data_IF_997841871481
#
_entry.id   IF_997841871481
#
_cell.length_a   1.000
_cell.length_b   1.000
_cell.length_c   1.000
_cell.angle_alpha   90.00
_cell.angle_beta   90.00
_cell.angle_gamma   90.00
#
_symmetry.space_group_name_H-M   'P 1'
#
loop_
_entity.id
_entity.type
_entity.pdbx_description
1 polymer ?
#
# COMPACT_ATOMS: atom_id res chain seq x y z
N UNK A 1 4.15 16.58 73.93
CA UNK A 1 5.38 15.30 73.42
C UNK A 1 4.47 14.29 72.33
N UNK A 2 5.35 15.12 71.04
CA UNK A 2 5.23 13.95 69.73
C UNK A 2 6.42 12.86 70.03
N UNK A 3 4.87 11.48 70.07
CA UNK A 3 5.91 10.12 70.03
C UNK A 3 7.20 9.92 68.97
N UNK A 4 8.09 9.09 68.83
CA UNK A 4 8.89 9.02 68.39
C UNK A 4 8.58 8.51 67.03
N UNK A 5 7.36 7.62 67.29
CA UNK A 5 6.85 7.40 66.29
C UNK A 5 6.27 8.41 64.97
N UNK A 6 5.44 9.20 65.82
CA UNK A 6 5.02 10.52 65.19
C UNK A 6 6.50 11.13 64.19
N UNK A 7 7.31 11.23 64.84
CA UNK A 7 8.31 12.26 64.20
C UNK A 7 8.99 11.03 63.14
N UNK A 8 9.10 9.58 63.44
CA UNK A 8 9.38 8.91 62.32
C UNK A 8 8.11 9.25 60.86
N UNK A 9 7.36 9.18 61.21
CA UNK A 9 6.65 8.93 59.93
C UNK A 9 6.88 10.57 59.21
N UNK A 10 6.61 11.68 60.24
CA UNK A 10 7.21 13.13 59.38
C UNK A 10 7.92 12.94 58.50
N UNK A 11 9.56 12.39 58.92
CA UNK A 11 10.56 12.22 57.91
C UNK A 11 10.11 11.46 57.44
N UNK A 12 9.75 10.32 56.94
CA UNK A 12 9.03 9.57 55.70
C UNK A 12 8.57 10.27 54.85
N UNK A 13 7.24 11.19 55.13
CA UNK A 13 6.28 11.84 54.55
C UNK A 13 6.72 12.72 53.94
N UNK A 14 7.86 14.25 54.56
CA UNK A 14 8.61 14.70 53.84
C UNK A 14 9.71 14.12 53.21
N UNK A 15 10.63 13.05 53.06
CA UNK A 15 10.84 12.15 51.88
C UNK A 15 10.39 12.22 50.97
N UNK A 16 9.54 11.63 51.23
CA UNK A 16 8.15 11.16 49.78
C UNK A 16 8.49 11.92 49.34
N UNK A 17 8.05 13.68 49.73
CA UNK A 17 7.15 14.54 49.31
C UNK A 17 8.17 15.30 48.39
N UNK A 18 9.18 15.28 49.04
CA UNK A 18 10.59 16.29 48.94
C UNK A 18 11.12 15.05 47.48
N UNK A 19 11.23 14.54 47.70
CA UNK A 19 12.15 12.99 46.41
C UNK A 19 11.50 12.41 45.57
N UNK A 20 10.66 11.59 46.22
CA UNK A 20 9.87 10.75 45.45
C UNK A 20 8.64 10.80 44.65
N UNK A 21 8.08 11.69 45.02
CA UNK A 21 6.85 12.34 44.23
C UNK A 21 7.13 13.15 42.89
N UNK A 22 8.23 14.05 42.93
CA UNK A 22 8.82 15.02 42.24
C UNK A 22 9.08 13.93 40.97
N UNK A 23 9.93 13.00 41.09
CA UNK A 23 10.43 12.10 40.06
C UNK A 23 9.83 11.23 39.68
N UNK A 24 8.74 10.55 40.55
CA UNK A 24 7.85 9.77 39.62
C UNK A 24 6.77 10.89 38.81
N UNK A 25 6.70 12.03 38.91
CA UNK A 25 5.97 13.16 37.91
C UNK A 25 6.92 12.99 36.83
N UNK A 26 7.74 13.27 37.17
CA UNK A 26 8.55 13.61 35.92
C UNK A 26 8.74 12.10 35.04
N UNK A 27 8.50 11.26 35.90
CA UNK A 27 8.71 9.79 34.91
C UNK A 27 7.40 9.54 34.30
N UNK A 28 6.70 10.02 35.39
CA UNK A 28 5.14 10.11 34.58
C UNK A 28 4.62 10.96 32.70
N UNK A 29 4.90 11.87 33.11
CA UNK A 29 5.14 13.15 32.07
C UNK A 29 6.40 12.49 31.17
N UNK A 30 7.40 11.96 31.07
CA UNK A 30 7.91 11.64 29.93
C UNK A 30 7.40 10.26 29.30
N UNK A 31 6.86 9.75 30.01
CA UNK A 31 6.24 8.34 29.78
C UNK A 31 5.10 8.65 29.08
N UNK A 32 4.11 9.93 29.25
CA UNK A 32 2.86 10.10 28.40
C UNK A 32 3.54 11.12 27.21
N UNK A 33 4.12 11.65 27.22
CA UNK A 33 4.97 11.97 26.26
C UNK A 33 5.50 11.41 25.31
N UNK A 34 6.30 10.10 25.31
CA UNK A 34 6.77 9.34 24.53
C UNK A 34 5.82 8.48 24.12
N UNK A 35 4.58 8.24 24.73
CA UNK A 35 3.13 7.61 23.84
C UNK A 35 2.43 8.30 23.30
N UNK A 36 2.29 9.65 23.84
CA UNK A 36 1.67 10.57 22.92
C UNK A 36 2.44 10.68 21.20
N UNK A 37 3.70 10.87 21.76
CA UNK A 37 4.91 11.15 20.52
C UNK A 37 4.55 9.72 19.03
N UNK A 38 4.72 8.47 19.98
CA UNK A 38 4.35 7.54 19.13
C UNK A 38 2.86 7.06 19.06
N UNK A 39 2.02 7.69 19.41
CA UNK A 39 0.65 8.25 18.85
C UNK A 39 0.33 8.73 17.80
N UNK A 40 0.46 9.98 17.74
CA UNK A 40 1.14 10.77 16.72
C UNK A 40 1.74 10.28 15.25
N UNK A 41 3.30 9.59 15.67
CA UNK A 41 3.38 8.91 14.81
C UNK A 41 2.70 8.09 13.66
N UNK A 42 2.35 7.07 14.67
CA UNK A 42 1.28 6.11 13.88
C UNK A 42 0.51 6.21 13.15
N UNK A 43 -0.73 7.50 13.70
CA UNK A 43 -1.53 8.03 13.02
C UNK A 43 -1.20 8.81 11.99
N UNK A 44 0.02 9.48 12.12
CA UNK A 44 0.29 10.27 10.53
C UNK A 44 0.68 8.67 9.16
N UNK A 45 1.36 8.31 9.82
CA UNK A 45 2.13 7.28 9.55
C UNK A 45 0.91 6.67 8.40
N UNK A 46 -0.41 6.19 8.87
CA UNK A 46 -1.73 5.45 8.31
C UNK A 46 -2.04 6.60 7.62
N UNK A 47 -2.00 7.83 8.17
CA UNK A 47 -2.92 8.70 6.57
C UNK A 47 -2.25 8.82 6.05
N UNK A 48 -0.75 8.62 5.79
CA UNK A 48 0.08 8.82 4.48
C UNK A 48 -0.26 7.29 3.74
N UNK A 49 0.07 6.28 4.57
CA UNK A 49 0.06 4.91 3.67
C UNK A 49 -1.37 4.78 3.19
N UNK A 50 -3.09 5.63 3.62
CA UNK A 50 -4.22 5.35 2.93
C UNK A 50 -4.13 6.37 1.96
N UNK A 51 -3.58 7.56 1.96
CA UNK A 51 -3.56 8.97 0.82
C UNK A 51 -2.66 8.15 -0.33
N UNK A 52 -1.78 7.62 0.19
CA UNK A 52 -0.66 6.78 -1.14
C UNK A 52 -1.22 5.67 -1.90
N UNK A 53 -1.84 4.83 -1.22
CA UNK A 53 -2.71 3.51 -1.84
C UNK A 53 -4.28 4.53 -2.47
N UNK A 54 -4.87 5.24 -2.08
CA UNK A 54 -6.04 5.91 -2.67
C UNK A 54 -5.15 6.69 -3.87
N UNK A 55 -4.13 7.23 -4.09
CA UNK A 55 -3.19 8.13 -4.82
C UNK A 55 -2.88 7.07 -5.97
N UNK A 56 -2.31 5.25 -5.58
CA UNK A 56 -1.90 4.70 -6.80
C UNK A 56 -3.11 4.47 -7.19
N UNK A 57 -4.39 3.51 -6.54
CA UNK A 57 -5.83 2.96 -7.20
C UNK A 57 -6.23 4.13 -7.99
N UNK A 58 -6.48 5.36 -8.04
CA UNK A 58 -5.74 6.51 -8.92
C UNK A 58 -5.39 6.57 -10.21
N UNK A 59 -4.13 6.28 -10.11
CA UNK A 59 -3.08 6.79 -10.89
C UNK A 59 -3.21 5.23 -11.89
N UNK A 60 -3.29 4.11 -11.29
CA UNK A 60 -3.37 3.10 -11.96
C UNK A 60 -5.11 3.18 -12.71
N UNK A 61 -5.94 3.95 -12.19
CA UNK A 61 -7.01 3.90 -13.67
C UNK A 61 -6.45 4.53 -14.50
N UNK A 62 -5.94 5.41 -15.11
CA UNK A 62 -4.78 5.71 -16.11
C UNK A 62 -4.20 4.93 -16.81
N UNK A 63 -3.90 4.26 -16.37
CA UNK A 63 -2.38 3.17 -16.46
C UNK A 63 -3.53 2.13 -16.87
N UNK A 64 -4.73 1.71 -16.67
CA UNK A 64 -5.67 0.25 -17.35
C UNK A 64 -6.33 1.31 -18.70
N UNK A 65 -6.37 2.66 -18.83
CA UNK A 65 -6.53 2.85 -20.38
C UNK A 65 -5.64 3.30 -21.24
N UNK A 66 -4.66 3.31 -20.76
CA UNK A 66 -3.04 3.15 -21.75
C UNK A 66 -3.10 1.93 -22.08
N UNK A 67 -3.42 1.00 -20.82
CA UNK A 67 -2.92 -0.43 -21.36
C UNK A 67 -3.72 -0.51 -22.45
N UNK A 68 -5.15 -0.91 -22.41
CA UNK A 68 -6.20 -1.12 -23.75
C UNK A 68 -5.79 -0.65 -24.86
N UNK A 69 -5.32 1.16 -24.90
CA UNK A 69 -5.06 1.57 -26.11
C UNK A 69 -3.80 0.94 -26.61
N UNK A 70 -2.89 0.55 -25.55
CA UNK A 70 -1.57 0.05 -26.33
C UNK A 70 -1.89 -1.32 -27.03
N UNK A 71 -2.73 -1.81 -25.74
CA UNK A 71 -2.96 -3.20 -26.61
C UNK A 71 -4.20 -3.32 -28.33
N UNK A 72 -4.51 -2.70 -28.14
CA UNK A 72 -5.82 -2.59 -29.19
C UNK A 72 -5.05 -1.68 -30.65
N UNK A 73 -4.49 -0.63 -30.46
CA UNK A 73 -2.95 -0.17 -31.56
C UNK A 73 -2.30 -1.63 -31.75
N UNK A 74 -2.33 -2.11 -30.87
CA UNK A 74 -0.99 -3.31 -31.20
C UNK A 74 -1.43 -4.35 -32.15
N UNK A 75 -2.72 -4.55 -31.56
CA UNK A 75 -3.73 -5.15 -32.31
C UNK A 75 -4.32 -5.25 -33.93
N UNK A 76 -4.84 -3.89 -34.10
CA UNK A 76 -4.88 -3.29 -35.40
C UNK A 76 -3.71 -2.88 -36.24
N UNK A 77 -2.48 -3.46 -35.70
CA UNK A 77 -1.43 -2.80 -36.56
C UNK A 77 -0.43 -1.99 -36.43
N UNK A 78 -0.60 -0.91 -35.49
CA UNK A 78 -0.40 0.16 -35.07
C UNK A 78 1.82 -0.43 -34.65
N UNK A 79 2.66 -0.01 -35.18
CA UNK A 79 3.87 -0.36 -34.89
C UNK A 79 4.23 0.58 -34.03
N UNK A 80 3.94 0.64 -32.66
CA UNK A 80 3.94 1.35 -31.76
C UNK A 80 5.16 1.03 -31.02
N UNK A 81 7.19 1.88 -30.65
CA UNK A 81 7.74 1.71 -30.56
C UNK A 81 7.74 1.75 -28.78
N UNK A 82 6.52 2.28 -28.25
CA UNK A 82 6.46 2.49 -26.99
C UNK A 82 6.56 1.40 -25.94
N UNK A 83 7.16 1.53 -25.05
CA UNK A 83 7.16 0.31 -23.82
C UNK A 83 5.57 0.26 -23.50
N UNK A 84 5.53 -1.10 -22.96
CA UNK A 84 3.77 -1.05 -22.42
C UNK A 84 3.94 -0.02 -20.78
N UNK A 85 2.93 0.38 -20.86
CA UNK A 85 2.25 1.07 -19.45
C UNK A 85 2.15 0.19 -17.97
N UNK A 86 3.01 0.42 -16.91
CA UNK A 86 2.76 -0.41 -16.01
C UNK A 86 2.17 -0.54 -14.72
N UNK A 87 1.72 -0.95 -14.05
CA UNK A 87 1.11 -0.98 -13.06
C UNK A 87 1.95 -0.49 -11.82
N UNK A 88 1.63 0.96 -10.98
CA UNK A 88 2.20 0.71 -9.69
C UNK A 88 1.49 -0.11 -9.02
N UNK A 89 2.33 -0.39 -8.26
CA UNK A 89 2.20 -1.53 -6.58
C UNK A 89 2.67 -1.40 -5.48
N UNK A 90 3.23 -0.51 -5.62
CA UNK A 90 4.59 0.18 -4.28
C UNK A 90 3.61 0.63 -2.90
N UNK A 91 2.91 1.55 -3.48
CA UNK A 91 1.51 2.09 -2.07
C UNK A 91 1.09 0.58 -1.24
N UNK A 92 0.18 -0.30 -2.13
CA UNK A 92 -0.58 -1.57 -1.69
C UNK A 92 0.48 -2.72 -0.65
N UNK A 93 1.78 -2.61 -1.08
CA UNK A 93 3.00 -3.56 -0.81
C UNK A 93 3.11 -2.98 0.66
N UNK A 94 3.46 -1.52 0.56
CA UNK A 94 3.91 -0.65 1.79
C UNK A 94 2.47 -0.92 2.95
N UNK A 95 1.33 -0.84 2.61
CA UNK A 95 0.44 -0.78 3.31
C UNK A 95 -0.04 -1.92 3.69
N UNK A 96 0.58 -3.17 2.68
CA UNK A 96 0.23 -4.98 3.67
C UNK A 96 1.49 -5.10 4.64
N UNK A 97 2.57 -4.44 4.17
CA UNK A 97 3.75 -4.63 5.06
C UNK A 97 3.77 -3.94 6.41
N UNK A 98 2.55 -2.82 6.68
CA UNK A 98 2.87 -1.63 7.78
C UNK A 98 1.60 -2.85 8.56
N UNK A 99 1.26 -4.26 8.26
CA UNK A 99 -0.20 -4.40 8.56
C UNK A 99 -1.39 -3.89 8.74
N UNK A 100 -1.74 -2.64 7.82
CA UNK A 100 -2.69 -1.52 7.87
C UNK A 100 -3.68 -2.22 6.95
N UNK A 101 -3.84 -3.57 6.30
CA UNK A 101 -5.33 -4.35 5.41
C UNK A 101 -6.11 -4.88 6.97
N UNK A 102 -5.57 -5.28 7.79
CA UNK A 102 -6.22 -5.79 9.02
C UNK A 102 -7.50 -4.94 9.74
N UNK A 103 -7.12 -3.39 8.99
CA UNK A 103 -8.46 -2.56 9.71
C UNK A 103 -9.50 -2.18 9.08
N UNK A 104 -8.95 -2.76 7.31
CA UNK A 104 -10.18 -2.72 6.26
C UNK A 104 -10.88 -4.15 6.25
N UNK A 105 -12.31 -3.44 6.30
CA UNK A 105 -13.48 -4.71 5.71
C UNK A 105 -12.85 -5.83 5.20
N UNK A 106 -13.26 -7.13 5.68
CA UNK A 106 -12.57 -8.17 4.82
C UNK A 106 -12.77 -8.44 3.70
N UNK A 107 -14.33 -7.57 3.09
CA UNK A 107 -14.44 -7.56 1.46
C UNK A 107 -13.86 -7.12 0.63
N UNK A 108 -13.25 -5.89 1.21
CA UNK A 108 -12.23 -4.51 0.99
C UNK A 108 -11.00 -4.87 0.67
N UNK A 109 -10.48 -6.20 1.71
CA UNK A 109 -9.30 -6.99 1.64
C UNK A 109 -9.10 -8.08 0.52
N UNK A 110 -10.32 -8.57 0.34
CA UNK A 110 -9.90 -9.69 -0.57
C UNK A 110 -10.57 -8.73 -2.32
N UNK A 111 -10.98 -7.55 -2.21
CA UNK A 111 -10.93 -6.63 -3.50
C UNK A 111 -9.77 -6.06 -3.95
N UNK A 112 -8.73 -5.57 -2.98
CA UNK A 112 -7.86 -5.06 -3.04
C UNK A 112 -6.39 -6.55 -3.06
N UNK A 113 -7.00 -7.20 -2.73
CA UNK A 113 -5.88 -8.28 -2.74
C UNK A 113 -5.81 -9.20 -4.12
N UNK A 114 -6.98 -9.33 -4.88
CA UNK A 114 -7.52 -10.01 -6.05
C UNK A 114 -7.05 -8.81 -7.66
N UNK A 115 -7.15 -7.50 -6.91
CA UNK A 115 -6.77 -6.22 -7.93
C UNK A 115 -5.55 -6.49 -8.33
N UNK A 116 -4.05 -6.49 -6.82
CA UNK A 116 -2.99 -6.64 -7.06
C UNK A 116 -2.86 -7.62 -7.73
N UNK A 117 -3.28 -8.67 -7.53
CA UNK A 117 -2.96 -9.96 -8.10
C UNK A 117 -3.00 -9.98 -9.78
N UNK A 118 -4.21 -9.48 -10.10
CA UNK A 118 -4.05 -9.32 -11.31
C UNK A 118 -3.01 -8.28 -12.02
N UNK A 119 -2.92 -7.29 -11.16
CA UNK A 119 -2.07 -6.00 -11.64
C UNK A 119 -0.55 -6.29 -11.93
N UNK A 120 -0.34 -7.53 -11.31
CA UNK A 120 1.12 -8.29 -11.42
C UNK A 120 0.57 -9.12 -12.12
N UNK A 121 -0.14 -9.76 -12.80
CA UNK A 121 -0.15 -10.78 -13.82
C UNK A 121 0.21 -10.09 -14.95
N UNK A 122 -0.23 -9.30 -15.07
CA UNK A 122 -0.72 -8.04 -16.54
C UNK A 122 0.87 -7.27 -16.32
N UNK A 123 1.19 -7.04 -15.40
CA UNK A 123 2.53 -6.46 -15.44
C UNK A 123 3.66 -7.50 -15.78
N UNK A 124 3.62 -8.72 -15.57
CA UNK A 124 4.35 -9.94 -16.04
C UNK A 124 4.19 -10.35 -17.58
N UNK A 125 2.71 -9.92 -18.23
CA UNK A 125 2.36 -10.14 -18.97
C UNK A 125 2.91 -9.30 -20.24
N UNK A 126 3.10 -7.79 -19.41
CA UNK A 126 3.82 -6.79 -20.35
C UNK A 126 5.34 -6.94 -20.49
N UNK A 127 6.06 -7.41 -19.71
CA UNK A 127 7.54 -8.17 -19.86
C UNK A 127 7.32 -8.81 -20.78
N UNK A 128 6.48 -10.31 -21.19
CA UNK A 128 6.46 -10.94 -22.17
C UNK A 128 6.40 -10.02 -23.11
N UNK A 129 5.50 -9.52 -23.36
CA UNK A 129 5.26 -8.91 -24.73
C UNK A 129 6.05 -7.99 -25.33
N UNK A 130 7.05 -7.26 -24.27
CA UNK A 130 8.22 -6.63 -24.78
C UNK A 130 9.30 -7.94 -25.16
N UNK A 131 9.64 -8.76 -24.97
CA UNK A 131 10.40 -9.81 -25.08
C UNK A 131 9.86 -11.05 -26.48
N UNK A 132 9.03 -10.59 -26.41
CA UNK A 132 8.11 -11.51 -27.78
C UNK A 132 8.33 -10.30 -28.79
N UNK A 133 8.27 -9.02 -28.53
CA UNK A 133 8.33 -8.04 -29.81
C UNK A 133 10.19 -7.74 -30.01
N UNK A 134 10.57 -7.50 -29.21
CA UNK A 134 12.15 -6.75 -29.19
C UNK A 134 13.22 -7.93 -28.69
N UNK A 135 12.86 -8.88 -27.58
CA UNK A 135 13.97 -9.77 -27.45
C UNK A 135 14.00 -11.02 -28.17
N UNK A 136 15.11 -12.20 -27.49
CA UNK A 136 15.62 -13.41 -28.16
C UNK A 136 14.31 -14.51 -28.48
N UNK A 137 13.08 -14.26 -27.59
CA UNK A 137 12.29 -14.97 -28.06
C UNK A 137 11.20 -14.13 -29.27
N UNK A 138 11.55 -13.38 -30.30
CA UNK A 138 11.30 -12.47 -31.15
C UNK A 138 11.28 -13.83 -32.68
N UNK A 139 12.32 -14.18 -32.33
CA UNK A 139 12.57 -15.20 -33.16
C UNK A 139 12.20 -16.87 -33.31
N UNK A 140 11.18 -17.26 -32.44
CA UNK A 140 10.53 -18.06 -32.49
C UNK A 140 9.41 -18.28 -33.24
N UNK A 141 9.08 -19.23 -34.12
CA UNK A 141 8.32 -19.43 -35.34
C UNK A 141 6.94 -18.84 -35.11
N UNK A 142 6.51 -19.16 -33.59
CA UNK A 142 5.35 -19.00 -33.21
C UNK A 142 5.28 -17.38 -32.61
N UNK A 143 5.91 -16.51 -32.37
CA UNK A 143 6.28 -15.12 -31.54
C UNK A 143 5.00 -14.47 -31.84
N UNK A 144 4.58 -14.65 -33.52
CA UNK A 144 3.30 -13.63 -33.62
C UNK A 144 2.29 -14.03 -33.04
N UNK A 145 2.05 -15.01 -32.67
CA UNK A 145 0.69 -15.46 -32.44
C UNK A 145 0.70 -15.63 -31.00
N UNK A 146 2.00 -16.06 -30.49
CA UNK A 146 2.09 -15.88 -29.13
C UNK A 146 1.87 -14.82 -28.83
N UNK A 147 2.00 -12.89 -29.41
CA UNK A 147 2.66 -11.83 -29.58
C UNK A 147 0.93 -11.68 -29.33
N UNK A 148 0.08 -11.94 -29.89
CA UNK A 148 -1.60 -11.55 -30.07
C UNK A 148 -2.20 -12.01 -29.23
N UNK A 149 -2.17 -13.61 -29.00
CA UNK A 149 -2.68 -14.14 -27.68
C UNK A 149 -2.85 -12.94 -26.60
N UNK A 150 -1.17 -13.06 -25.92
CA UNK A 150 -0.82 -11.91 -25.06
C UNK A 150 -1.39 -10.44 -25.25
N UNK A 151 -1.13 -9.94 -26.36
CA UNK A 151 -2.26 -8.75 -26.31
C UNK A 151 -3.44 -8.88 -25.67
N UNK A 152 -3.73 -9.66 -26.48
CA UNK A 152 -5.94 -9.84 -26.24
C UNK A 152 -6.25 -9.99 -24.60
N UNK A 153 -4.83 -11.02 -24.09
CA UNK A 153 -4.83 -11.42 -22.72
C UNK A 153 -5.05 -9.91 -21.70
N UNK A 154 -3.91 -8.75 -21.92
CA UNK A 154 -3.63 -7.47 -21.86
C UNK A 154 -4.92 -7.14 -21.57
N UNK A 155 -5.12 -6.92 -22.81
CA UNK A 155 -6.92 -5.92 -23.33
C UNK A 155 -7.66 -6.59 -22.14
N UNK A 156 -7.58 -7.64 -22.51
CA UNK A 156 -9.28 -8.29 -21.78
C UNK A 156 -8.88 -8.45 -20.34
N UNK A 157 -7.88 -8.77 -19.63
CA UNK A 157 -7.47 -8.50 -18.25
C UNK A 157 -8.01 -6.72 -17.70
N UNK A 158 -7.05 -5.96 -18.48
CA UNK A 158 -7.15 -4.33 -17.83
C UNK A 158 -8.94 -4.16 -18.27
N UNK A 159 -9.40 -4.69 -19.02
CA UNK A 159 -10.78 -3.75 -19.19
C UNK A 159 -11.89 -4.30 -18.42
N UNK A 160 -11.95 -6.04 -18.68
CA UNK A 160 -13.06 -6.84 -18.09
C UNK A 160 -12.32 -6.89 -16.34
N UNK A 161 -11.47 -7.65 -15.48
CA UNK A 161 -11.32 -7.51 -14.72
C UNK A 161 -10.47 -6.11 -13.37
N UNK A 162 -9.81 -5.53 -14.21
CA UNK A 162 -8.96 -4.68 -13.20
C UNK A 162 -10.05 -3.11 -13.06
N UNK A 163 -10.07 -2.92 -14.19
CA UNK A 163 -10.91 -1.83 -13.97
C UNK A 163 -12.15 -1.70 -13.43
N UNK A 164 -13.04 -2.96 -13.48
CA UNK A 164 -14.47 -2.95 -12.78
C UNK A 164 -14.03 -2.65 -11.23
N UNK A 165 -12.54 -3.17 -10.80
CA UNK A 165 -11.78 -3.56 -9.42
C UNK A 165 -12.09 -2.10 -8.77
N UNK A 166 -11.05 -1.46 -9.72
CA UNK A 166 -10.61 0.19 -9.66
C UNK A 166 -11.85 0.81 -9.14
N UNK A 167 -13.05 0.99 -10.19
CA UNK A 167 -14.46 1.55 -9.78
C UNK A 167 -14.92 1.59 -8.98
N UNK A 168 -14.75 0.06 -8.24
CA UNK A 168 -15.68 -0.19 -7.03
C UNK A 168 -14.87 0.36 -5.57
N UNK A 169 -13.42 0.36 -5.76
CA UNK A 169 -12.75 0.54 -4.76
C UNK A 169 -12.55 2.41 -4.77
N UNK A 170 -12.66 2.98 -5.56
CA UNK A 170 -12.85 4.89 -5.80
C UNK A 170 -14.19 4.92 -5.24
N UNK A 171 -15.34 4.40 -5.48
CA UNK A 171 -16.44 4.57 -4.84
C UNK A 171 -16.75 4.48 -3.60
N UNK A 172 -16.01 3.20 -2.82
CA UNK A 172 -15.94 2.95 -1.24
C UNK A 172 -14.68 3.94 -0.54
N UNK A 173 -14.02 5.08 -1.11
CA UNK A 173 -13.33 6.28 -0.70
C UNK A 173 -12.36 5.75 0.20
N UNK A 174 -11.47 4.23 -0.16
CA UNK A 174 -10.76 3.34 0.75
C UNK A 174 -9.28 4.75 0.75
#
# INVERSE_FOLDING_TARGET
MTSAYDQFWQLVAQFLQIYVIPYVIVLAIAFLTVAFAFNLNDRTSRYKARRDLSNEIRSNAKVTAAIVTYADGQLSGETSVAPMPRYETQAFEEYKKQGLLRRLPPKIIDELESLYLSKHSVNEAGRRQEELAFGPAAAFPNAHTLRLENLTYLRDTAHNIIEPYLDRLKATKV
#
